data_IF_887910749829
#
_entry.id   IF_887910749829
#
_cell.length_a   1.000
_cell.length_b   1.000
_cell.length_c   1.000
_cell.angle_alpha   90.00
_cell.angle_beta   90.00
_cell.angle_gamma   90.00
#
_symmetry.space_group_name_H-M   'P 1'
#
loop_
_entity.id
_entity.type
_entity.pdbx_description
1 polymer ?
#
# COMPACT_ATOMS: atom_id res chain seq x y z
N UNK A 1 8.93 -17.88 23.43
CA UNK A 1 8.91 -18.76 22.03
C UNK A 1 7.59 -18.65 21.30
N UNK A 2 7.91 -17.35 20.31
CA UNK A 2 6.81 -16.75 19.57
C UNK A 2 7.11 -16.43 17.97
N UNK A 3 7.97 -17.84 17.25
CA UNK A 3 8.21 -18.07 16.43
C UNK A 3 6.91 -18.08 15.25
N UNK A 4 5.94 -17.20 15.20
CA UNK A 4 5.19 -17.22 14.30
C UNK A 4 5.38 -16.30 13.20
N UNK A 5 6.35 -17.03 12.08
CA UNK A 5 6.65 -16.61 10.62
C UNK A 5 5.40 -16.25 10.14
N UNK A 6 5.39 -15.46 8.92
CA UNK A 6 4.55 -14.87 7.79
C UNK A 6 3.75 -16.41 7.64
N UNK A 7 2.72 -16.44 7.61
CA UNK A 7 1.82 -17.15 6.74
C UNK A 7 2.86 -17.87 4.96
N UNK A 8 2.55 -19.29 4.86
CA UNK A 8 3.66 -20.01 3.95
C UNK A 8 3.89 -19.38 2.53
N UNK A 9 2.25 -18.93 2.38
CA UNK A 9 1.74 -18.38 0.66
C UNK A 9 2.75 -17.21 0.41
N UNK A 10 3.31 -16.96 1.32
CA UNK A 10 4.35 -15.42 1.04
C UNK A 10 5.52 -15.96 0.45
N UNK A 11 6.25 -17.16 0.59
CA UNK A 11 7.12 -17.94 -0.42
C UNK A 11 6.54 -18.51 -1.83
N UNK A 12 6.37 -17.44 -2.18
CA UNK A 12 5.60 -17.39 -3.78
C UNK A 12 7.16 -18.10 -4.77
N UNK A 13 6.57 -18.81 -5.73
CA UNK A 13 6.98 -19.93 -6.27
C UNK A 13 8.07 -19.41 -7.52
N UNK A 14 9.40 -18.96 -7.11
CA UNK A 14 10.32 -18.39 -7.73
C UNK A 14 10.60 -20.08 -8.48
N UNK A 15 11.86 -20.07 -9.94
CA UNK A 15 12.03 -20.99 -10.64
C UNK A 15 12.98 -21.46 -9.94
N UNK A 16 13.15 -22.58 -9.85
CA UNK A 16 14.45 -23.67 -9.05
C UNK A 16 15.64 -23.41 -9.60
N UNK A 17 16.58 -22.64 -8.88
CA UNK A 17 17.99 -22.44 -9.24
C UNK A 17 18.96 -20.74 -9.38
N UNK A 18 18.63 -20.06 -8.29
CA UNK A 18 19.14 -19.11 -7.84
C UNK A 18 19.56 -19.06 -6.56
N UNK A 19 20.71 -19.20 -5.66
CA UNK A 19 21.48 -18.36 -4.46
C UNK A 19 20.62 -17.80 -3.15
N UNK A 20 20.59 -18.33 -2.40
CA UNK A 20 19.95 -17.76 -1.14
C UNK A 20 19.78 -16.30 -0.55
N UNK A 21 21.13 -15.74 -1.02
CA UNK A 21 21.94 -14.14 -0.96
C UNK A 21 21.24 -13.26 -1.76
N UNK A 22 20.78 -13.64 -2.86
CA UNK A 22 19.31 -12.89 -3.96
C UNK A 22 18.03 -12.77 -3.76
N UNK A 23 17.99 -13.90 -2.65
CA UNK A 23 16.37 -13.77 -2.31
C UNK A 23 15.93 -13.10 -0.84
N UNK A 24 17.62 -13.09 -0.49
CA UNK A 24 17.05 -12.50 0.74
C UNK A 24 17.58 -11.11 0.68
N UNK A 25 18.23 -10.70 -0.24
CA UNK A 25 18.34 -9.31 -0.69
C UNK A 25 16.90 -8.37 -0.99
N UNK A 26 15.96 -8.95 -1.72
CA UNK A 26 14.44 -8.88 -1.92
C UNK A 26 13.48 -8.37 -0.92
N UNK A 27 14.20 -8.84 0.12
CA UNK A 27 13.29 -8.85 1.29
C UNK A 27 13.54 -8.02 1.85
N UNK A 28 12.53 -7.20 3.45
CA UNK A 28 13.00 -6.64 4.63
C UNK A 28 13.17 -7.42 5.62
N UNK A 29 14.58 -7.06 6.20
CA UNK A 29 14.74 -8.29 7.04
C UNK A 29 14.05 -8.42 8.36
N UNK A 30 13.37 -6.75 9.04
CA UNK A 30 12.52 -7.03 9.67
C UNK A 30 11.19 -7.57 9.94
N UNK A 31 10.22 -7.31 8.88
CA UNK A 31 9.07 -7.76 8.90
C UNK A 31 9.18 -9.46 7.81
N UNK A 32 10.61 -9.30 7.10
CA UNK A 32 10.20 -10.98 5.83
C UNK A 32 9.38 -10.32 4.79
N UNK A 33 8.11 -9.38 4.25
CA UNK A 33 7.50 -8.54 3.02
C UNK A 33 8.59 -8.15 2.17
N UNK A 34 8.18 -8.21 0.87
CA UNK A 34 8.84 -7.61 -0.34
C UNK A 34 9.58 -6.31 0.24
N UNK A 35 10.91 -6.30 -0.32
CA UNK A 35 11.66 -4.34 0.03
C UNK A 35 10.85 -3.29 -1.32
N UNK A 36 11.69 -2.48 -1.44
CA UNK A 36 11.75 -1.50 -2.44
C UNK A 36 12.22 -2.06 -3.75
N UNK A 37 13.82 -2.76 -3.13
CA UNK A 37 14.36 -3.18 -4.77
C UNK A 37 13.94 -4.04 -5.02
N UNK A 38 13.00 -5.56 -4.45
CA UNK A 38 11.70 -6.04 -5.09
C UNK A 38 11.24 -5.43 -6.69
N UNK A 39 10.42 -4.68 -5.61
CA UNK A 39 9.54 -3.69 -6.82
C UNK A 39 9.76 -3.44 -8.23
N UNK A 40 10.96 -2.56 -7.55
CA UNK A 40 11.84 -1.89 -9.01
C UNK A 40 12.65 -2.95 -9.74
N UNK A 41 12.64 -4.09 -9.50
CA UNK A 41 13.20 -5.27 -10.35
C UNK A 41 12.16 -5.58 -11.09
N UNK A 42 10.60 -5.84 -10.12
CA UNK A 42 9.46 -6.51 -10.68
C UNK A 42 8.33 -6.12 -11.66
N UNK A 43 8.67 -4.42 -11.50
CA UNK A 43 7.27 -3.61 -12.02
C UNK A 43 7.11 -3.90 -13.51
N UNK A 44 8.48 -4.12 -14.56
CA UNK A 44 8.09 -3.87 -15.55
C UNK A 44 7.40 -5.38 -15.75
N UNK A 45 7.47 -6.21 -15.16
CA UNK A 45 6.93 -7.45 -15.50
C UNK A 45 5.33 -7.75 -15.34
N UNK A 46 5.11 -6.81 -14.07
CA UNK A 46 3.79 -6.68 -13.50
C UNK A 46 3.19 -5.48 -14.43
N UNK A 47 3.60 -4.47 -14.80
CA UNK A 47 2.94 -3.81 -16.08
C UNK A 47 2.67 -4.38 -17.20
N UNK A 48 3.67 -5.07 -18.00
CA UNK A 48 3.53 -5.63 -19.03
C UNK A 48 2.31 -6.86 -19.02
N UNK A 49 1.96 -7.61 -18.06
CA UNK A 49 1.38 -8.44 -17.76
C UNK A 49 -0.29 -7.92 -17.74
N UNK A 50 -0.37 -6.42 -16.76
CA UNK A 50 -1.44 -6.00 -17.01
C UNK A 50 -1.92 -5.50 -17.74
N UNK A 51 -0.66 -4.97 -19.00
CA UNK A 51 -1.07 -4.62 -20.10
C UNK A 51 -1.79 -5.25 -21.07
N UNK A 52 -1.48 -6.87 -21.26
CA UNK A 52 -1.81 -7.89 -22.19
C UNK A 52 -2.69 -8.24 -21.66
N UNK A 53 -3.11 -8.30 -20.20
CA UNK A 53 -4.24 -9.07 -20.15
C UNK A 53 -5.77 -8.01 -19.79
N UNK A 54 -5.47 -6.92 -20.36
CA UNK A 54 -6.53 -5.55 -20.12
C UNK A 54 -6.68 -5.50 -18.53
N UNK A 55 -5.84 -5.57 -17.81
CA UNK A 55 -6.28 -5.64 -16.06
C UNK A 55 -5.45 -3.99 -15.79
N UNK A 56 -5.78 -3.89 -14.39
CA UNK A 56 -5.81 -3.02 -13.82
C UNK A 56 -5.22 -3.25 -12.63
N UNK A 57 -4.45 -2.41 -11.75
CA UNK A 57 -3.64 -2.55 -10.76
C UNK A 57 -4.17 -1.05 -9.78
N UNK A 58 -4.13 -1.33 -8.49
CA UNK A 58 -4.45 -0.57 -7.53
C UNK A 58 -2.75 -0.47 -6.66
N UNK A 59 -2.43 0.56 -6.89
CA UNK A 59 -1.73 1.00 -5.91
C UNK A 59 -1.97 1.73 -4.71
N UNK A 60 -2.00 1.09 -2.99
CA UNK A 60 -2.46 1.41 -2.57
C UNK A 60 -0.63 2.01 -1.14
N UNK A 61 -0.44 3.17 -1.14
CA UNK A 61 0.47 3.48 -0.27
C UNK A 61 -0.20 3.84 1.43
N UNK A 62 0.95 3.75 2.15
CA UNK A 62 0.25 2.78 3.81
C UNK A 62 1.29 3.93 4.36
N UNK A 63 0.74 4.13 5.46
CA UNK A 63 2.00 4.86 6.90
C UNK A 63 0.99 4.55 7.69
N UNK A 64 1.67 4.54 9.06
CA UNK A 64 1.59 4.01 10.46
C UNK A 64 1.52 5.25 10.93
N UNK A 65 0.23 5.67 11.59
CA UNK A 65 -0.50 7.19 12.25
C UNK A 65 0.91 7.22 13.22
N UNK A 66 1.00 8.11 13.73
CA UNK A 66 2.03 8.62 14.81
C UNK A 66 2.48 7.33 15.40
N UNK A 67 3.63 6.58 14.90
CA UNK A 67 4.61 5.66 14.63
C UNK A 67 5.90 6.42 15.78
N UNK A 68 6.32 7.35 15.18
CA UNK A 68 7.61 8.05 16.19
C UNK A 68 7.08 7.69 17.72
N UNK A 69 6.04 8.29 18.36
CA UNK A 69 5.78 8.55 19.41
C UNK A 69 5.53 7.13 19.98
N UNK A 70 5.55 5.82 19.47
CA UNK A 70 5.96 4.26 19.96
C UNK A 70 6.63 4.11 19.98
N UNK A 71 8.22 4.69 19.25
CA UNK A 71 9.44 4.39 19.87
C UNK A 71 10.06 5.33 20.70
N UNK A 72 9.97 6.78 20.87
CA UNK A 72 10.01 7.57 21.93
C UNK A 72 9.20 7.01 23.32
N UNK A 73 8.29 6.86 23.37
CA UNK A 73 7.79 5.99 24.43
C UNK A 73 7.81 4.37 25.10
N UNK A 74 8.02 3.48 23.80
CA UNK A 74 8.41 2.52 23.96
C UNK A 74 9.68 1.78 24.18
N UNK A 75 10.60 2.49 23.24
CA UNK A 75 11.85 2.25 22.56
C UNK A 75 11.30 1.59 21.21
N UNK A 76 12.79 1.33 20.58
CA UNK A 76 12.74 0.69 18.97
C UNK A 76 12.04 -0.58 19.42
N UNK A 77 12.89 -1.68 20.16
CA UNK A 77 12.43 -3.20 19.62
C UNK A 77 10.47 -2.99 20.06
N UNK A 78 10.12 -2.21 20.60
CA UNK A 78 8.20 -1.75 20.51
C UNK A 78 7.84 -1.59 19.30
N UNK A 79 8.82 -0.29 19.08
CA UNK A 79 8.49 -0.26 17.28
C UNK A 79 8.84 -1.24 16.60
N UNK A 80 9.54 -1.92 16.60
CA UNK A 80 9.75 -3.10 15.94
C UNK A 80 8.77 -4.25 15.46
N UNK A 81 8.20 -4.53 17.16
CA UNK A 81 7.31 -5.33 17.32
C UNK A 81 5.67 -4.94 16.24
N UNK A 82 5.67 -3.79 16.67
CA UNK A 82 4.29 -2.53 16.01
C UNK A 82 4.57 -3.68 14.48
N UNK A 83 5.89 -2.88 13.55
CA UNK A 83 6.21 -3.25 12.53
C UNK A 83 5.70 -4.61 11.98
N UNK A 84 6.19 -5.63 12.63
CA UNK A 84 6.19 -6.71 12.10
C UNK A 84 4.53 -7.15 12.51
N UNK A 85 3.79 -7.08 13.61
CA UNK A 85 2.23 -7.01 14.13
C UNK A 85 1.68 -6.25 12.44
N UNK A 86 1.79 -5.21 12.02
CA UNK A 86 1.44 -4.46 11.02
C UNK A 86 1.91 -5.03 9.43
N UNK A 87 2.92 -5.88 9.62
CA UNK A 87 3.03 -6.32 8.03
C UNK A 87 2.48 -7.42 8.09
N UNK A 88 1.82 -8.49 8.97
CA UNK A 88 1.68 -9.85 8.91
C UNK A 88 -0.01 -9.40 8.97
N UNK A 89 -0.65 -8.26 9.36
CA UNK A 89 -2.02 -8.10 9.18
C UNK A 89 -2.24 -7.34 7.82
N UNK A 90 -1.27 -6.62 7.10
CA UNK A 90 -1.70 -6.54 6.03
C UNK A 90 -1.11 -7.55 4.86
N UNK A 91 -0.32 -8.26 5.45
CA UNK A 91 -0.37 -9.70 4.61
C UNK A 91 -1.58 -10.39 4.23
N UNK A 92 -2.48 -10.78 5.33
CA UNK A 92 -3.29 -11.27 5.79
C UNK A 92 -4.49 -10.62 5.02
N UNK A 93 -4.58 -9.70 5.09
CA UNK A 93 -6.10 -9.40 4.29
C UNK A 93 -5.75 -9.20 2.73
N UNK A 94 -4.87 -9.67 1.77
CA UNK A 94 -4.82 -9.36 0.69
C UNK A 94 -4.46 -10.74 -0.05
N UNK A 95 -4.88 -11.43 -1.87
CA UNK A 95 -4.51 -12.10 -1.68
C UNK A 95 -2.91 -12.43 -2.17
N UNK A 96 -2.80 -13.72 -2.19
CA UNK A 96 -1.52 -14.28 -2.17
C UNK A 96 -0.63 -13.74 -3.71
N UNK A 97 -1.51 -13.66 -4.77
CA UNK A 97 -1.19 -12.78 -5.87
C UNK A 97 -0.73 -11.42 -5.81
N UNK A 98 -1.62 -10.81 -4.84
CA UNK A 98 -1.25 -8.83 -4.61
C UNK A 98 0.29 -9.05 -4.23
N UNK A 99 1.09 -7.90 -4.35
CA UNK A 99 2.27 -7.90 -3.26
C UNK A 99 1.80 -6.99 -2.09
N UNK A 100 2.81 -7.01 -1.05
CA UNK A 100 3.29 -6.12 -0.03
C UNK A 100 4.22 -5.64 0.23
N UNK A 101 4.64 -4.46 0.05
CA UNK A 101 5.99 -4.23 0.61
C UNK A 101 6.48 -3.07 1.36
N UNK A 102 7.41 -4.03 2.29
CA UNK A 102 7.73 -2.69 2.95
C UNK A 102 8.72 -1.26 2.04
N UNK A 103 8.24 -0.46 1.82
CA UNK A 103 8.89 1.00 0.82
C UNK A 103 10.12 1.61 1.75
N UNK A 104 9.44 2.11 3.23
CA UNK A 104 10.15 2.62 3.87
C UNK A 104 10.28 2.46 5.06
N UNK A 105 10.98 3.14 6.68
CA UNK A 105 10.96 2.75 7.41
C UNK A 105 9.25 2.74 8.18
N UNK A 106 8.61 3.59 8.29
CA UNK A 106 7.44 3.15 8.74
C UNK A 106 6.02 2.83 7.55
N UNK A 107 6.62 3.17 6.33
CA UNK A 107 5.74 2.75 5.22
C UNK A 107 5.69 1.87 4.52
N UNK A 108 4.55 1.21 4.15
CA UNK A 108 4.44 0.16 3.27
C UNK A 108 3.50 0.47 2.08
N UNK A 109 3.54 -0.50 0.88
CA UNK A 109 2.73 -0.11 -0.29
C UNK A 109 2.12 -1.50 -0.41
N UNK A 110 0.91 -1.68 -0.92
CA UNK A 110 0.25 -2.55 -1.59
C UNK A 110 0.03 -2.48 -3.28
N UNK A 111 0.37 -3.50 -3.74
CA UNK A 111 0.02 -3.71 -5.48
C UNK A 111 -1.14 -4.97 -5.43
N UNK A 112 -2.41 -4.31 -5.83
CA UNK A 112 -3.67 -4.86 -6.07
C UNK A 112 -3.46 -5.55 -7.84
N UNK A 113 -3.33 -6.68 -7.87
CA UNK A 113 -3.31 -7.25 -9.30
C UNK A 113 -4.49 -7.30 -9.60
N UNK A 114 -4.99 -7.38 -10.68
CA UNK A 114 -5.91 -7.82 -11.42
C UNK A 114 -7.78 -7.14 -10.86
N UNK A 115 -7.43 -5.93 -10.58
CA UNK A 115 -8.28 -5.20 -9.79
C UNK A 115 -9.53 -4.53 -10.54
N UNK A 116 -10.68 -5.01 -10.40
CA UNK A 116 -11.96 -4.98 -10.99
C UNK A 116 -13.08 -3.99 -10.51
N UNK A 117 -13.38 -2.64 -11.35
CA UNK A 117 -14.36 -1.93 -10.64
C UNK A 117 -13.72 -1.40 -9.16
N UNK A 118 -14.34 -0.95 -8.03
CA UNK A 118 -14.03 -0.50 -6.79
C UNK A 118 -13.56 -1.46 -5.96
N UNK A 119 -12.43 -2.64 -6.45
CA UNK A 119 -11.70 -3.10 -5.25
C UNK A 119 -10.71 -2.71 -4.42
N UNK A 120 -9.77 -1.96 -5.26
CA UNK A 120 -9.05 -0.95 -4.53
C UNK A 120 -9.45 -0.17 -2.99
N UNK A 121 -10.47 0.56 -3.74
CA UNK A 121 -11.23 0.90 -2.22
C UNK A 121 -11.47 -0.07 -1.33
N UNK A 122 -12.17 -0.80 -1.69
CA UNK A 122 -12.96 -2.35 -0.71
C UNK A 122 -11.79 -2.98 -0.26
N UNK A 123 -10.64 -2.87 -0.29
CA UNK A 123 -9.14 -3.76 0.17
C UNK A 123 -8.37 -2.70 0.88
N UNK A 124 -8.36 -1.28 0.52
CA UNK A 124 -8.16 -0.42 1.04
C UNK A 124 -8.80 -0.11 2.81
N UNK A 125 -10.17 0.16 2.57
CA UNK A 125 -10.73 0.53 3.77
C UNK A 125 -10.77 -1.79 4.49
N UNK A 126 -10.92 -2.71 4.30
CA UNK A 126 -10.42 -3.47 4.82
C UNK A 126 -9.39 -3.98 5.68
N UNK A 127 -8.23 -3.20 5.45
CA UNK A 127 -6.94 -3.24 5.45
C UNK A 127 -7.25 -2.34 7.05
N UNK A 128 -7.77 -0.69 6.00
CA UNK A 128 -7.53 0.00 7.35
C UNK A 128 -8.57 -0.34 8.28
N UNK A 129 -9.72 -0.80 8.51
CA UNK A 129 -10.72 -1.49 9.60
C UNK A 129 -9.54 -2.57 10.32
N UNK A 130 -8.97 -3.57 9.66
CA UNK A 130 -8.37 -5.16 10.66
C UNK A 130 -7.03 -4.31 11.30
N UNK A 131 -6.39 -3.12 10.76
CA UNK A 131 -5.34 -2.41 11.68
C UNK A 131 -5.85 -1.86 12.70
N UNK A 132 -6.59 -0.93 12.55
CA UNK A 132 -7.50 -0.27 13.46
C UNK A 132 -8.07 -0.77 14.98
N UNK A 133 -8.40 -2.43 14.59
CA UNK A 133 -8.93 -3.44 15.40
C UNK A 133 -7.98 -3.83 15.64
N UNK A 134 -6.88 -4.17 15.30
CA UNK A 134 -5.37 -4.76 15.78
C UNK A 134 -4.90 -5.05 17.13
N UNK A 135 -5.23 -5.56 18.10
CA UNK A 135 -4.31 -5.27 19.56
C UNK A 135 -3.22 -6.26 20.00
N UNK A 136 -2.07 -4.91 19.42
CA UNK A 136 -0.41 -5.63 19.59
C UNK A 136 0.04 -5.09 21.22
N UNK A 137 0.22 -6.93 21.32
CA UNK A 137 0.40 -7.05 22.85
C UNK A 137 1.77 -7.21 23.15
N UNK A 138 2.66 -6.17 23.67
CA UNK A 138 3.68 -5.93 24.04
C UNK A 138 4.06 -5.90 25.69
N UNK A 139 5.28 -6.73 26.16
CA UNK A 139 5.65 -6.36 27.87
C UNK A 139 4.88 -5.21 28.68
N UNK A 140 4.11 -5.69 29.20
CA UNK A 140 3.29 -4.36 29.89
C UNK A 140 2.38 -3.83 29.23
N UNK A 141 2.14 -3.64 27.91
CA UNK A 141 1.23 -2.61 27.34
C UNK A 141 0.67 -3.31 26.05
N UNK A 142 -0.78 -3.15 25.59
CA UNK A 142 -1.42 -3.38 24.58
C UNK A 142 -1.83 -2.38 23.85
N UNK A 143 -1.22 -1.81 22.43
CA UNK A 143 -1.54 -1.01 21.67
C UNK A 143 -2.03 -1.51 20.64
N UNK A 144 -2.98 0.28 20.63
CA UNK A 144 -3.80 0.10 19.00
C UNK A 144 -3.37 1.03 17.87
N UNK A 145 -2.80 1.02 17.03
CA UNK A 145 -2.23 1.70 15.72
C UNK A 145 -3.62 1.73 14.57
N UNK A 146 -3.35 2.83 14.40
CA UNK A 146 -4.10 3.35 13.11
C UNK A 146 -2.88 3.80 11.53
N UNK A 147 -3.69 3.13 10.14
CA UNK A 147 -3.30 3.64 9.47
C UNK A 147 -3.83 5.04 8.38
N UNK A 148 -2.99 5.83 7.71
CA UNK A 148 -3.75 6.42 6.31
C UNK A 148 -3.22 5.62 5.36
N UNK A 149 -4.14 5.65 4.40
CA UNK A 149 -3.97 5.16 2.85
C UNK A 149 -4.47 5.93 1.84
N UNK A 150 -3.47 6.38 1.10
CA UNK A 150 -3.33 6.93 -0.50
C UNK A 150 -3.66 5.79 -1.59
N UNK A 151 -4.82 5.75 -2.55
CA UNK A 151 -4.73 4.81 -3.21
C UNK A 151 -4.84 5.73 -4.87
N UNK A 152 -4.36 5.08 -5.95
CA UNK A 152 -4.13 5.16 -7.40
C UNK A 152 -4.34 4.19 -7.80
N UNK A 153 -4.57 3.94 -9.69
CA UNK A 153 -5.09 2.78 -10.19
C UNK A 153 -4.22 2.89 -11.67
N UNK A 154 -3.66 2.26 -11.95
CA UNK A 154 -3.14 1.58 -12.76
C UNK A 154 -3.96 1.13 -13.98
N UNK A 155 -4.09 1.43 -15.32
CA UNK A 155 -3.57 2.68 -16.03
C UNK A 155 -4.59 4.31 -16.00
N UNK A 156 -5.47 3.84 -15.29
CA UNK A 156 -6.92 5.02 -15.17
C UNK A 156 -6.50 6.03 -14.85
N UNK A 157 -5.23 6.24 -13.90
CA UNK A 157 -5.19 7.50 -13.46
C UNK A 157 -3.99 7.68 -13.83
N UNK A 158 -3.28 7.44 -14.17
CA UNK A 158 -1.82 7.43 -15.17
C UNK A 158 -1.12 6.37 -16.40
N UNK A 159 -0.84 6.72 -16.89
CA UNK A 159 -0.27 4.96 -18.13
C UNK A 159 0.93 4.74 -17.55
N UNK A 160 1.77 5.33 -16.58
CA UNK A 160 3.14 5.03 -15.83
C UNK A 160 2.88 4.70 -14.47
N UNK A 161 3.27 3.34 -14.44
CA UNK A 161 3.45 2.75 -12.71
C UNK A 161 3.78 3.89 -11.84
N UNK A 162 5.35 4.57 -12.62
CA UNK A 162 5.44 5.35 -11.16
C UNK A 162 5.17 6.63 -10.95
N UNK A 163 4.36 7.07 -11.95
CA UNK A 163 3.03 8.38 -11.56
C UNK A 163 2.44 7.69 -10.54
N UNK A 164 1.26 6.79 -11.06
CA UNK A 164 0.30 6.34 -10.35
C UNK A 164 1.14 6.00 -8.67
N UNK A 165 2.44 5.49 -8.46
CA UNK A 165 3.04 5.58 -7.39
C UNK A 165 2.93 6.53 -6.71
N UNK A 166 3.09 8.17 -7.30
CA UNK A 166 2.98 9.46 -7.28
C UNK A 166 1.83 10.07 -6.53
N UNK A 167 0.78 9.41 -7.51
CA UNK A 167 -0.19 10.13 -7.23
C UNK A 167 -1.43 9.27 -6.23
N UNK A 168 -0.50 8.07 -5.92
CA UNK A 168 -0.92 7.11 -4.45
C UNK A 168 -0.08 7.76 -3.25
N UNK A 169 0.83 8.21 -3.26
CA UNK A 169 1.40 9.35 -2.51
C UNK A 169 0.79 10.26 -1.92
N UNK A 170 0.41 11.20 -3.21
CA UNK A 170 -0.09 12.35 -2.52
C UNK A 170 -1.45 12.29 -1.83
N UNK A 171 -2.23 11.12 -2.27
CA UNK A 171 -3.43 10.62 -1.13
C UNK A 171 -3.36 9.86 0.01
N UNK A 172 -2.38 9.83 0.15
CA UNK A 172 -1.73 9.23 1.48
C UNK A 172 -1.25 10.68 2.04
N UNK A 173 -0.58 11.74 1.70
CA UNK A 173 -0.72 12.45 2.42
C UNK A 173 -1.74 13.34 2.38
N UNK A 174 -2.69 13.50 1.56
CA UNK A 174 -4.29 13.89 2.28
C UNK A 174 -4.78 13.22 3.11
N UNK A 175 -5.09 12.20 3.09
CA UNK A 175 -5.24 11.14 3.90
C UNK A 175 -4.96 11.92 5.74
N UNK A 176 -3.47 12.31 5.53
CA UNK A 176 -2.76 12.22 7.05
C UNK A 176 -3.10 13.58 7.05
N UNK A 177 -3.29 14.68 6.42
CA UNK A 177 -3.98 16.16 6.43
C UNK A 177 -5.41 16.14 6.73
N UNK A 178 -6.70 15.23 6.28
CA UNK A 178 -7.54 15.25 6.61
C UNK A 178 -8.13 14.40 8.26
N UNK A 179 -6.98 14.11 9.01
CA UNK A 179 -7.66 13.49 10.16
C UNK A 179 -6.64 11.85 9.95
N UNK A 180 -6.37 11.59 9.20
CA UNK A 180 -5.59 9.85 9.36
C UNK A 180 -6.97 8.88 9.62
N UNK A 181 -6.67 7.82 9.70
CA UNK A 181 -7.07 7.02 10.03
C UNK A 181 -8.08 6.57 8.90
N UNK A 182 -8.33 6.64 7.34
CA UNK A 182 -8.50 6.72 6.28
C UNK A 182 -7.74 6.71 5.11
N UNK A 183 -8.73 6.04 4.06
CA UNK A 183 -8.41 5.66 2.50
C UNK A 183 -8.94 7.33 2.27
N UNK A 184 -7.69 7.78 1.23
CA UNK A 184 -8.06 8.87 -0.20
C UNK A 184 -7.90 8.22 -1.16
N UNK A 185 -8.78 7.87 -1.90
CA UNK A 185 -8.67 7.46 -3.44
C UNK A 185 -8.22 8.78 -3.95
N UNK A 186 -7.24 8.86 -5.31
CA UNK A 186 -6.80 9.59 -6.34
C UNK A 186 -8.08 10.13 -7.02
N UNK A 187 -8.11 11.72 -6.75
CA UNK A 187 -9.46 11.79 -7.74
C UNK A 187 -8.24 12.93 -8.88
N UNK A 188 -8.36 12.36 -9.98
CA UNK A 188 -8.15 13.04 -11.56
C UNK A 188 -8.87 14.59 -11.09
N UNK A 189 -8.27 15.41 -11.44
CA UNK A 189 -8.84 16.75 -10.81
C UNK A 189 -9.83 16.77 -12.61
N UNK A 190 -10.88 16.98 -12.19
CA UNK A 190 -12.05 17.24 -13.42
C UNK A 190 -11.62 18.57 -13.41
N UNK A 191 -10.70 19.59 -14.49
CA UNK A 191 -10.98 21.24 -15.15
C UNK A 191 -10.46 20.39 -16.00
N UNK A 192 -11.88 20.63 -16.68
CA UNK A 192 -12.87 20.43 -18.31
C UNK A 192 -13.92 20.53 -18.03
N UNK A 193 -14.50 21.55 -17.84
CA UNK A 193 -15.95 21.96 -18.14
C UNK A 193 -16.79 22.92 -17.47
N UNK A 194 -16.23 24.49 -17.48
CA UNK A 194 -16.99 25.45 -17.10
C UNK A 194 -16.35 26.69 -17.91
N UNK A 195 -16.35 26.38 -18.86
CA UNK A 195 -15.90 27.41 -20.12
C UNK A 195 -16.15 27.73 -21.31
N UNK A 196 -17.58 27.53 -22.07
CA UNK A 196 -18.21 28.13 -23.03
C UNK A 196 -20.14 28.60 -22.63
N UNK A 197 -20.18 29.23 -21.97
CA UNK A 197 -21.28 29.82 -21.66
C UNK A 197 -21.57 31.06 -22.94
N UNK A 198 -21.61 30.84 -24.65
CA UNK A 198 -21.70 31.99 -25.17
C UNK A 198 -22.92 33.03 -25.07
N UNK A 199 -22.50 33.80 -25.19
CA UNK A 199 -23.06 34.86 -25.57
C UNK A 199 -23.74 34.98 -27.06
N UNK A 200 -24.93 34.80 -26.84
CA UNK A 200 -25.78 34.97 -28.50
C UNK A 200 -26.51 36.62 -28.08
N UNK A 201 -26.29 37.44 -28.63
CA UNK A 201 -26.84 38.55 -29.13
C UNK A 201 -27.96 38.18 -29.59
N UNK A 202 -29.18 38.58 -29.80
CA UNK A 202 -30.11 38.18 -30.93
C UNK A 202 -30.71 39.75 -30.93
N UNK A 203 -30.96 40.39 -31.84
CA UNK A 203 -31.64 41.51 -32.22
C UNK A 203 -33.44 41.08 -32.28
N UNK A 204 -34.22 42.16 -31.57
CA UNK A 204 -35.36 42.30 -31.85
C UNK A 204 -35.73 43.44 -31.03
#
# INVERSE_FOLDING_TARGET
DVGQGLPDHFQGHLPPGGDTLRETALRDPLTGLHNRRFLEEYVETLVATARRKSHRISVLMIDLDHFKPVNDTYGHDAGDSVLRAIARELAEQVRTSDLVIRYGGEEFMVVLQETAGNSGEHVSEKIRFAVANLEIVLPGVVLKKTLSIGVANYPTDHEDFWEVVKLADLSLYRAKQEGRNRVVMHQASTLADTGTGATTKQPG
#
